data_IF_860512060889
#
_entry.id   IF_860512060889
#
_cell.length_a   1.000
_cell.length_b   1.000
_cell.length_c   1.000
_cell.angle_alpha   90.00
_cell.angle_beta   90.00
_cell.angle_gamma   90.00
#
_symmetry.space_group_name_H-M   'P 1'
#
loop_
_entity.id
_entity.type
_entity.pdbx_description
1 polymer ?
#
# COMPACT_ATOMS: atom_id res chain seq x y z
N UNK A 1 13.32 14.57 -11.80
CA UNK A 1 13.90 14.73 -10.14
C UNK A 1 13.38 12.98 -9.68
N UNK A 2 14.21 12.64 -9.05
CA UNK A 2 13.90 11.66 -8.71
C UNK A 2 12.84 11.40 -7.56
N UNK A 3 11.17 10.44 -7.90
CA UNK A 3 10.69 10.37 -6.54
C UNK A 3 10.94 9.37 -5.37
N UNK A 4 10.89 9.89 -4.06
CA UNK A 4 11.05 9.07 -3.06
C UNK A 4 9.85 8.91 -2.51
N UNK A 5 8.94 7.84 -2.52
CA UNK A 5 7.83 7.53 -1.63
C UNK A 5 7.96 7.74 0.17
N UNK A 6 7.06 8.12 0.25
CA UNK A 6 6.74 8.77 2.16
C UNK A 6 5.31 7.95 2.39
N UNK A 7 5.91 7.45 3.65
CA UNK A 7 4.33 6.90 4.18
C UNK A 7 3.21 7.61 4.29
N UNK A 8 2.41 7.58 3.65
CA UNK A 8 0.88 8.01 3.55
C UNK A 8 0.80 8.69 2.46
N UNK A 9 1.83 8.38 1.48
CA UNK A 9 1.67 8.89 -0.01
C UNK A 9 0.48 8.18 -0.55
N UNK A 10 -0.14 8.73 -1.43
CA UNK A 10 -1.31 7.98 -2.25
C UNK A 10 -0.36 8.01 -3.63
N UNK A 11 0.20 6.76 -4.64
CA UNK A 11 0.90 6.89 -5.17
C UNK A 11 0.22 5.34 -6.35
N UNK A 12 0.00 5.62 -7.68
CA UNK A 12 0.21 5.12 -8.62
C UNK A 12 0.72 3.80 -9.14
N UNK A 13 0.90 2.72 -9.40
CA UNK A 13 2.01 2.16 -10.18
C UNK A 13 1.48 1.55 -10.95
N UNK A 14 1.95 1.97 -12.31
CA UNK A 14 1.30 1.18 -13.09
C UNK A 14 2.81 0.77 -14.76
N UNK A 15 2.83 -0.10 -14.83
CA UNK A 15 3.18 -0.62 -16.16
C UNK A 15 2.84 -1.49 -16.88
N UNK A 16 3.67 -2.77 -17.86
CA UNK A 16 2.95 -2.99 -18.65
C UNK A 16 2.20 -3.89 -17.43
N UNK A 17 2.85 -4.72 -17.05
CA UNK A 17 2.19 -6.19 -16.29
C UNK A 17 1.69 -5.73 -14.78
N UNK A 18 1.88 -4.40 -14.20
CA UNK A 18 0.81 -3.93 -12.89
C UNK A 18 0.54 -2.45 -13.11
N UNK A 19 -0.60 -2.89 -12.77
CA UNK A 19 -1.69 -1.36 -12.65
C UNK A 19 -2.64 -1.22 -11.61
N UNK A 20 -2.26 -1.09 -10.27
CA UNK A 20 -2.25 -0.44 -9.10
C UNK A 20 -2.12 0.71 -8.34
N UNK A 21 -2.93 1.08 -7.82
CA UNK A 21 -2.93 2.35 -6.82
C UNK A 21 -3.61 2.40 -5.29
N UNK A 22 -2.45 2.89 -4.25
CA UNK A 22 -2.64 2.61 -3.04
C UNK A 22 -1.34 3.60 -2.18
N UNK A 23 -1.82 3.32 -0.93
CA UNK A 23 -0.78 4.29 0.42
C UNK A 23 0.62 3.53 0.27
N UNK A 24 1.29 4.36 0.89
CA UNK A 24 2.24 3.73 0.96
C UNK A 24 2.16 3.80 2.68
N UNK A 25 2.66 2.35 2.61
CA UNK A 25 2.21 2.03 4.12
C UNK A 25 3.28 1.98 5.12
N UNK A 26 4.47 1.40 4.47
CA UNK A 26 5.52 1.44 5.14
C UNK A 26 7.25 1.67 4.24
N UNK A 27 7.52 2.48 5.15
CA UNK A 27 9.22 2.64 4.04
C UNK A 27 10.21 2.56 4.89
N UNK A 28 11.39 1.66 4.11
CA UNK A 28 12.47 1.27 4.24
C UNK A 28 13.67 1.84 3.29
N UNK A 29 14.67 1.91 3.36
CA UNK A 29 16.01 2.30 2.09
C UNK A 29 15.53 1.01 1.40
N UNK A 30 15.15 -0.10 1.96
CA UNK A 30 15.65 -1.13 0.50
C UNK A 30 14.55 -1.29 0.09
N UNK A 31 13.09 -0.89 0.76
CA UNK A 31 11.73 -1.54 -0.20
C UNK A 31 11.04 -0.27 0.71
N UNK A 32 9.62 -0.28 0.19
CA UNK A 32 8.26 0.24 0.48
C UNK A 32 7.07 -0.61 0.15
N UNK A 33 6.53 -0.47 1.08
CA UNK A 33 5.05 -1.50 0.58
C UNK A 33 3.86 -0.40 0.43
N UNK A 34 2.81 -1.42 -0.53
CA UNK A 34 1.68 -0.01 -1.13
C UNK A 34 0.73 -0.92 -0.55
N UNK A 35 -0.50 -0.11 0.12
CA UNK A 35 -1.66 -0.86 0.20
C UNK A 35 -2.64 -0.66 -0.76
N UNK A 36 -2.95 -1.89 -1.20
CA UNK A 36 -4.01 -1.45 -2.55
C UNK A 36 -5.33 -1.90 -2.44
N UNK A 37 -5.56 -2.50 -0.70
CA UNK A 37 -7.19 -3.15 -0.62
C UNK A 37 -7.52 -3.27 0.93
N UNK A 38 -8.47 -3.26 1.11
CA UNK A 38 -8.73 -3.85 2.55
C UNK A 38 -10.06 -4.84 1.72
N UNK A 39 -9.84 -5.91 2.52
CA UNK A 39 -10.89 -6.77 2.16
C UNK A 39 -11.52 -7.74 3.31
N UNK A 40 -12.87 -8.11 3.68
CA UNK A 40 -13.27 -8.53 4.85
C UNK A 40 -12.81 -10.02 4.37
N UNK A 41 -12.36 -10.45 5.62
CA UNK A 41 -12.23 -12.08 5.45
C UNK A 41 -13.01 -12.80 4.93
N UNK A 42 -12.69 -13.81 4.19
CA UNK A 42 -13.94 -14.83 3.92
C UNK A 42 -14.38 -15.38 4.75
N UNK A 43 -15.58 -15.56 4.98
CA UNK A 43 -16.56 -16.14 6.20
C UNK A 43 -16.28 -18.11 6.04
N UNK A 44 -14.63 -18.31 6.83
CA UNK A 44 -14.88 -19.60 6.65
C UNK A 44 -14.19 -20.13 8.07
N UNK A 45 -13.68 -21.15 7.98
CA UNK A 45 -13.26 -21.89 9.38
C UNK A 45 -12.16 -20.93 10.21
N UNK A 46 -11.96 -19.74 9.46
CA UNK A 46 -11.21 -19.18 10.62
C UNK A 46 -11.63 -19.04 12.44
N UNK A 47 -10.80 -19.41 13.10
CA UNK A 47 -11.06 -19.58 14.61
C UNK A 47 -11.76 -18.42 14.81
N UNK A 48 -12.32 -18.94 16.32
CA UNK A 48 -13.24 -17.71 16.79
C UNK A 48 -12.46 -16.33 17.69
N UNK A 49 -10.74 -17.04 17.68
CA UNK A 49 -10.37 -16.10 18.14
C UNK A 49 -9.34 -14.82 16.92
N UNK A 50 -10.39 -14.98 16.04
CA UNK A 50 -9.45 -14.50 15.04
C UNK A 50 -9.31 -13.15 15.26
N UNK A 51 -8.65 -11.80 15.31
CA UNK A 51 -8.88 -10.55 15.91
C UNK A 51 -8.71 -9.38 14.54
N UNK A 52 -8.84 -9.81 13.54
CA UNK A 52 -8.66 -9.25 12.17
C UNK A 52 -9.80 -9.28 11.48
N UNK A 53 -10.31 -8.89 11.49
CA UNK A 53 -11.52 -8.86 9.92
C UNK A 53 -11.31 -8.93 8.80
N UNK A 54 -10.45 -8.27 8.62
CA UNK A 54 -9.85 -7.32 7.29
C UNK A 54 -8.78 -7.79 6.49
N UNK A 55 -8.36 -8.43 5.04
CA UNK A 55 -6.93 -8.64 4.76
C UNK A 55 -6.78 -7.37 4.55
N UNK A 56 -5.13 -6.65 4.47
CA UNK A 56 -4.60 -5.77 3.88
C UNK A 56 -3.61 -6.50 2.47
N UNK A 57 -3.93 -5.90 2.00
CA UNK A 57 -3.06 -6.23 0.73
C UNK A 57 -2.23 -5.61 0.28
N UNK A 58 -0.96 -5.77 0.42
CA UNK A 58 0.69 -5.31 0.54
C UNK A 58 1.25 -5.42 -0.62
N UNK A 59 1.88 -4.59 -1.34
CA UNK A 59 2.86 -4.75 -2.77
C UNK A 59 4.29 -4.35 -2.51
N UNK A 60 5.14 -5.32 -2.53
CA UNK A 60 6.09 -4.37 -2.03
C UNK A 60 6.93 -3.90 -3.47
N UNK A 61 7.26 -2.73 -3.27
CA UNK A 61 8.13 -2.12 -4.40
C UNK A 61 9.85 -1.45 -4.20
N UNK A 62 10.63 -1.90 -4.67
CA UNK A 62 12.26 -2.12 -4.48
C UNK A 62 12.45 -0.61 -4.79
N UNK A 63 13.54 0.04 -4.62
CA UNK A 63 13.88 1.18 -4.99
C UNK A 63 13.89 1.63 -6.41
N UNK A 64 14.39 0.39 -7.19
CA UNK A 64 14.85 0.50 -9.00
C UNK A 64 13.29 1.14 -9.34
N UNK A 65 12.20 0.11 -8.79
CA UNK A 65 10.87 0.20 -9.42
C UNK A 65 10.15 1.93 -8.57
N UNK A 66 10.86 2.53 -8.16
CA UNK A 66 10.10 4.13 -7.94
C UNK A 66 10.11 4.90 -8.93
N UNK A 67 10.84 5.17 -9.66
CA UNK A 67 10.81 5.71 -10.71
C UNK A 67 9.42 5.25 -11.54
N UNK A 68 8.86 4.36 -11.46
CA UNK A 68 7.57 3.64 -11.78
C UNK A 68 6.39 3.94 -11.22
N UNK A 69 6.44 5.01 -10.40
CA UNK A 69 5.18 5.38 -9.67
C UNK A 69 5.25 6.71 -9.82
N UNK A 70 3.67 6.95 -9.87
CA UNK A 70 3.12 8.17 -9.61
C UNK A 70 2.85 8.87 -8.37
N UNK A 71 3.40 9.90 -8.21
CA UNK A 71 2.86 10.70 -6.61
C UNK A 71 1.13 11.36 -7.21
N UNK A 72 -0.16 10.81 -6.23
CA UNK A 72 -0.91 11.46 -6.42
C UNK A 72 -1.25 12.89 -5.36
N UNK A 73 -0.99 12.10 -4.24
CA UNK A 73 -1.23 13.33 -2.82
C UNK A 73 -1.50 12.50 -1.58
N UNK A 74 -0.92 13.13 -0.21
CA UNK A 74 -0.24 12.80 0.56
C UNK A 74 -1.63 12.99 1.87
N UNK A 75 -1.68 11.93 2.59
CA UNK A 75 -2.95 12.09 3.88
C UNK A 75 -1.90 12.33 4.72
N UNK A 76 -2.35 13.55 5.75
CA UNK A 76 -1.57 13.83 7.24
C UNK A 76 -1.29 12.93 7.78
N UNK A 77 -2.62 11.35 8.08
CA UNK A 77 -2.07 10.88 9.31
C UNK A 77 -3.33 9.95 8.77
N UNK A 78 -2.73 8.69 8.59
CA UNK A 78 -3.03 7.19 8.03
C UNK A 78 -4.72 6.90 8.71
N UNK A 79 -4.78 7.46 9.99
CA UNK A 79 -6.21 7.43 10.87
C UNK A 79 -7.16 8.71 10.89
N UNK A 80 -6.44 9.87 10.43
CA UNK A 80 -7.55 10.87 10.56
C UNK A 80 -8.39 10.79 9.27
N UNK A 81 -7.71 10.31 8.50
CA UNK A 81 -9.04 9.62 6.82
C UNK A 81 -9.95 9.04 7.12
N UNK A 82 -10.24 8.41 8.44
CA UNK A 82 -11.42 7.58 8.54
C UNK A 82 -12.45 7.76 8.80
#
# INVERSE_FOLDING_TARGET
MKYIPQVDDYVRWKTEHVNVEGWVYFYDEMYITIETGIKPKPNCEYTKNEKHKYIHTLLLCYPNQWKQLEYIHTRKNRYAET
#
